data_IF_140726444911
#
_entry.id   IF_140726444911
#
_cell.length_a   1.000
_cell.length_b   1.000
_cell.length_c   1.000
_cell.angle_alpha   90.00
_cell.angle_beta   90.00
_cell.angle_gamma   90.00
#
_symmetry.space_group_name_H-M   'P 1'
#
loop_
_entity.id
_entity.type
_entity.pdbx_description
1 polymer ?
#
# COMPACT_ATOMS: atom_id res chain seq x y z
N UNK A 1 -19.74 16.89 -62.24
CA UNK A 1 -20.20 17.77 -61.26
C UNK A 1 -19.12 17.89 -60.27
N UNK A 2 -18.59 19.22 -60.04
CA UNK A 2 -17.46 19.32 -59.15
C UNK A 2 -17.74 19.69 -57.83
N UNK A 3 -17.32 18.97 -56.64
CA UNK A 3 -17.87 19.82 -55.32
C UNK A 3 -16.62 20.22 -54.62
N UNK A 4 -16.87 21.10 -54.11
CA UNK A 4 -16.05 22.48 -54.23
C UNK A 4 -15.42 22.76 -52.28
N UNK A 5 -14.44 22.47 -52.38
CA UNK A 5 -13.36 22.69 -50.81
C UNK A 5 -14.39 23.51 -49.92
N UNK A 6 -14.69 23.58 -48.99
CA UNK A 6 -14.53 24.16 -48.28
C UNK A 6 -13.99 24.25 -46.50
N UNK A 7 -12.70 24.89 -47.33
CA UNK A 7 -12.01 24.93 -45.70
C UNK A 7 -12.20 26.95 -45.80
N UNK A 8 -13.44 27.22 -45.02
CA UNK A 8 -13.63 28.33 -44.10
C UNK A 8 -13.20 28.32 -42.71
N UNK A 9 -12.47 29.04 -42.45
CA UNK A 9 -11.94 30.22 -41.93
C UNK A 9 -13.04 30.85 -40.89
N UNK A 10 -12.38 30.18 -39.99
CA UNK A 10 -12.59 30.66 -38.28
C UNK A 10 -11.37 31.32 -37.82
N UNK A 11 -11.63 32.38 -38.36
CA UNK A 11 -10.33 33.38 -37.49
C UNK A 11 -10.96 33.41 -36.23
N UNK A 12 -10.69 33.04 -34.98
CA UNK A 12 -10.67 33.47 -33.63
C UNK A 12 -9.38 33.95 -33.11
N UNK A 13 -8.63 34.99 -33.83
CA UNK A 13 -7.84 36.04 -32.85
C UNK A 13 -8.51 36.66 -32.13
N UNK A 14 -8.36 36.02 -30.87
CA UNK A 14 -8.86 36.39 -29.84
C UNK A 14 -8.13 36.40 -28.93
N UNK A 15 -6.91 37.46 -28.35
CA UNK A 15 -5.85 37.56 -27.49
C UNK A 15 -6.76 37.56 -26.17
N UNK A 16 -6.51 36.31 -25.60
CA UNK A 16 -6.85 35.46 -23.92
C UNK A 16 -5.82 35.49 -23.60
N UNK A 17 -4.76 35.20 -23.75
CA UNK A 17 -3.42 34.45 -22.74
C UNK A 17 -2.34 35.12 -22.65
N UNK A 18 -2.37 36.80 -21.97
CA UNK A 18 -1.46 36.97 -21.22
C UNK A 18 -0.84 36.07 -20.46
N UNK A 19 0.58 35.31 -20.59
CA UNK A 19 1.17 34.82 -19.72
C UNK A 19 1.15 35.94 -18.15
N UNK A 20 0.31 36.09 -17.34
CA UNK A 20 0.82 36.46 -16.11
C UNK A 20 1.87 35.99 -15.61
N UNK A 21 2.63 37.21 -15.03
CA UNK A 21 3.63 37.06 -14.11
C UNK A 21 4.31 35.91 -13.53
N UNK A 22 5.34 35.25 -13.49
CA UNK A 22 5.80 33.66 -12.91
C UNK A 22 6.24 34.14 -11.50
N UNK A 23 5.52 35.06 -10.87
CA UNK A 23 5.65 35.21 -8.98
C UNK A 23 4.18 35.00 -8.85
N UNK A 24 3.02 35.10 -9.65
CA UNK A 24 1.60 34.65 -8.85
C UNK A 24 1.73 33.07 -8.52
N UNK A 25 2.15 32.57 -9.76
CA UNK A 25 2.60 31.11 -10.04
C UNK A 25 2.96 30.69 -8.75
N UNK A 26 4.08 31.00 -8.16
CA UNK A 26 4.86 30.68 -7.11
C UNK A 26 4.26 30.81 -5.62
N UNK A 27 3.03 31.83 -5.80
CA UNK A 27 2.54 31.97 -4.19
C UNK A 27 1.04 30.83 -4.25
N UNK A 28 0.72 30.84 -5.66
CA UNK A 28 -0.10 29.19 -5.51
C UNK A 28 0.18 28.11 -5.73
N UNK A 29 1.47 27.99 -5.78
CA UNK A 29 2.14 26.98 -5.20
C UNK A 29 2.21 26.81 -3.92
N UNK A 30 2.89 27.72 -3.34
CA UNK A 30 3.40 27.67 -1.60
C UNK A 30 1.84 27.16 -0.98
N UNK A 31 0.91 28.00 -1.81
CA UNK A 31 -0.72 27.85 -1.15
C UNK A 31 -1.00 26.20 -1.18
N UNK A 32 -0.99 25.55 -2.19
CA UNK A 32 -1.28 24.06 -2.39
C UNK A 32 -0.06 23.29 -1.73
N UNK A 33 1.02 23.97 -1.51
CA UNK A 33 2.37 22.96 -0.26
C UNK A 33 1.69 22.98 1.18
N UNK A 34 1.28 24.14 1.30
CA UNK A 34 0.55 24.13 2.94
C UNK A 34 -0.84 23.64 2.87
N UNK A 35 -1.56 23.59 1.96
CA UNK A 35 -2.78 22.75 2.35
C UNK A 35 -2.48 21.07 2.27
N UNK A 36 -1.62 21.03 1.44
CA UNK A 36 -1.41 19.54 1.07
C UNK A 36 -0.11 18.74 2.50
N UNK A 37 0.29 20.12 2.89
CA UNK A 37 0.87 19.62 4.43
C UNK A 37 -0.02 19.48 5.22
N UNK A 38 -1.21 20.55 5.25
CA UNK A 38 -2.12 20.51 6.68
C UNK A 38 -2.93 19.10 6.01
N UNK A 39 -3.23 18.63 4.95
CA UNK A 39 -3.74 17.14 4.90
C UNK A 39 -2.81 16.28 5.60
N UNK A 40 -1.86 15.93 5.32
CA UNK A 40 -0.72 14.62 5.72
C UNK A 40 -0.73 15.00 7.11
N UNK A 41 -0.89 16.48 7.72
CA UNK A 41 -0.76 16.45 9.12
C UNK A 41 -2.09 16.13 10.03
N UNK A 42 -3.35 16.22 9.14
CA UNK A 42 -4.86 15.74 9.89
C UNK A 42 -4.32 13.96 9.74
N UNK A 43 -3.86 13.88 8.37
CA UNK A 43 -3.89 11.94 8.34
C UNK A 43 -2.84 11.19 9.37
N UNK A 44 -1.95 12.09 9.68
CA UNK A 44 -1.02 11.89 10.79
C UNK A 44 -1.48 12.14 12.17
N UNK A 45 -2.29 12.94 12.41
CA UNK A 45 -3.21 13.00 13.83
C UNK A 45 -3.75 11.80 13.89
N UNK A 46 -4.88 11.91 12.45
CA UNK A 46 -5.84 10.34 13.04
C UNK A 46 -5.16 9.47 13.13
N UNK A 47 -4.20 9.27 12.48
CA UNK A 47 -3.03 7.78 12.59
C UNK A 47 -2.53 7.77 13.88
N UNK A 48 -2.16 8.83 14.77
CA UNK A 48 -2.12 9.15 16.33
C UNK A 48 -3.20 8.56 17.22
N UNK A 49 -4.48 8.98 16.72
CA UNK A 49 -6.06 8.80 17.55
C UNK A 49 -6.10 7.25 17.83
N UNK A 50 -6.00 6.71 16.58
CA UNK A 50 -6.07 5.07 16.32
C UNK A 50 -4.85 4.40 17.34
N UNK A 51 -3.77 4.95 17.49
CA UNK A 51 -2.83 4.14 17.98
C UNK A 51 -3.05 4.56 19.91
N UNK A 52 -3.78 5.87 19.97
CA UNK A 52 -3.83 6.48 21.26
C UNK A 52 -5.17 5.33 21.88
N UNK A 53 -5.91 4.98 20.71
CA UNK A 53 -6.95 4.03 21.23
C UNK A 53 -7.08 2.80 20.83
N UNK A 54 -6.46 1.91 21.09
CA UNK A 54 -6.56 0.61 20.49
C UNK A 54 -7.30 -0.22 20.64
N UNK A 55 -8.73 -0.37 19.38
CA UNK A 55 -9.58 -1.03 19.87
C UNK A 55 -10.15 -2.13 20.53
N UNK A 56 -10.73 -1.37 21.84
CA UNK A 56 -11.40 -2.73 22.91
C UNK A 56 -12.48 -2.58 22.55
N UNK A 57 -12.39 -3.80 21.92
CA UNK A 57 -14.14 -4.68 21.44
C UNK A 57 -14.60 -5.65 22.59
N UNK A 58 -14.19 -5.22 23.58
CA UNK A 58 -14.65 -5.93 25.06
C UNK A 58 -15.48 -4.71 25.74
N UNK A 59 -15.62 -3.54 25.45
CA UNK A 59 -16.45 -2.29 26.31
C UNK A 59 -18.02 -2.27 25.52
N UNK A 60 -17.92 -2.73 24.33
CA UNK A 60 -18.69 -2.12 23.40
C UNK A 60 -19.77 -3.55 22.73
N UNK A 61 -20.08 -4.57 23.46
CA UNK A 61 -20.91 -5.57 22.90
C UNK A 61 -21.87 -5.06 23.66
N UNK A 62 -22.86 -5.72 22.06
CA UNK A 62 -24.10 -5.57 22.98
C UNK A 62 -24.31 -6.26 24.01
N UNK A 63 -24.43 -6.09 24.76
CA UNK A 63 -24.95 -6.93 26.56
C UNK A 63 -26.03 -7.64 25.93
N UNK A 64 -25.67 -8.52 26.71
CA UNK A 64 -26.69 -10.20 26.95
C UNK A 64 -28.11 -9.75 26.55
N UNK A 65 -28.49 -8.57 27.37
CA UNK A 65 -29.95 -8.41 27.72
C UNK A 65 -30.58 -7.80 26.49
N UNK A 66 -29.67 -7.21 25.48
CA UNK A 66 -29.90 -6.60 24.28
C UNK A 66 -30.70 -7.56 23.04
N UNK A 67 -29.87 -8.64 23.17
CA UNK A 67 -29.86 -9.77 22.12
C UNK A 67 -31.10 -10.72 22.69
N UNK A 68 -31.99 -9.98 23.73
CA UNK A 68 -33.10 -10.95 24.13
C UNK A 68 -34.33 -9.49 24.00
N UNK A 69 -34.08 -8.77 23.03
CA UNK A 69 -35.16 -8.00 22.21
C UNK A 69 -36.49 -9.35 22.14
N UNK A 70 -37.40 -8.72 22.47
CA UNK A 70 -38.89 -9.02 21.64
C UNK A 70 -38.53 -9.71 20.22
N UNK A 71 -38.62 -10.60 19.62
CA UNK A 71 -38.75 -11.50 18.45
C UNK A 71 -40.32 -11.11 18.13
N UNK A 72 -40.80 -10.15 17.62
CA UNK A 72 -42.03 -10.39 16.58
C UNK A 72 -41.87 -11.06 15.37
N UNK A 73 -42.67 -12.28 14.99
CA UNK A 73 -42.65 -12.98 14.31
C UNK A 73 -43.20 -12.42 12.78
N UNK A 74 -43.67 -10.86 12.77
CA UNK A 74 -43.99 -10.06 11.87
C UNK A 74 -43.41 -8.51 11.81
N UNK A 75 -42.15 -8.55 12.31
CA UNK A 75 -41.41 -7.04 12.29
C UNK A 75 -40.16 -7.32 12.37
N UNK A 76 -38.75 -6.47 11.68
CA UNK A 76 -37.51 -6.86 11.63
C UNK A 76 -37.23 -6.43 13.14
N UNK A 77 -36.47 -6.67 13.37
CA UNK A 77 -35.58 -6.26 15.00
C UNK A 77 -34.84 -4.90 14.75
N UNK A 78 -34.82 -4.26 13.66
CA UNK A 78 -34.39 -2.66 13.22
C UNK A 78 -35.49 -1.56 13.54
N UNK A 79 -36.96 -2.40 12.76
CA UNK A 79 -38.03 -1.52 12.93
C UNK A 79 -38.43 -1.24 14.66
N UNK A 80 -38.39 -2.48 15.26
CA UNK A 80 -38.90 -2.89 16.66
C UNK A 80 -37.97 -1.68 17.53
N UNK A 81 -36.41 -1.85 16.88
CA UNK A 81 -35.43 -0.87 17.75
C UNK A 81 -35.70 0.76 17.68
N UNK A 82 -36.05 0.94 16.05
CA UNK A 82 -36.62 2.01 15.94
C UNK A 82 -37.92 2.86 16.44
N UNK A 83 -38.94 1.67 16.69
CA UNK A 83 -40.27 1.98 17.34
C UNK A 83 -40.17 2.07 18.96
N UNK A 84 -38.96 1.90 19.11
CA UNK A 84 -38.23 1.86 20.87
C UNK A 84 -38.06 3.35 21.03
N UNK A 85 -37.24 3.39 20.19
CA UNK A 85 -36.14 4.90 20.31
C UNK A 85 -37.23 5.70 19.86
N UNK A 86 -38.44 5.38 19.80
CA UNK A 86 -39.16 6.91 19.35
C UNK A 86 -40.79 6.94 20.53
N UNK A 87 -40.87 5.66 20.89
CA UNK A 87 -41.62 5.13 22.48
C UNK A 87 -40.65 6.09 23.35
N UNK A 88 -39.33 6.24 23.46
CA UNK A 88 -38.39 7.24 23.94
C UNK A 88 -38.91 8.45 24.46
N UNK A 89 -39.01 9.19 23.10
CA UNK A 89 -39.04 10.28 21.88
C UNK A 89 -39.97 10.64 22.63
N UNK A 90 -41.29 10.01 21.92
CA UNK A 90 -43.08 10.47 22.78
C UNK A 90 -43.20 10.45 24.07
N UNK A 91 -41.93 9.66 25.06
CA UNK A 91 -42.49 9.38 26.68
C UNK A 91 -41.54 10.40 27.30
N UNK A 92 -40.68 11.15 26.96
CA UNK A 92 -39.74 12.31 27.34
C UNK A 92 -40.08 13.26 27.15
N UNK A 93 -40.47 14.32 29.01
CA UNK A 93 -41.10 15.22 29.64
C UNK A 93 -40.00 16.01 30.34
N UNK A 94 -38.84 15.03 31.03
CA UNK A 94 -37.87 16.19 31.71
C UNK A 94 -36.66 15.87 31.18
N UNK A 95 -36.03 16.76 31.71
CA UNK A 95 -34.62 16.52 31.09
C UNK A 95 -33.65 15.39 31.47
N UNK A 96 -33.88 14.71 32.46
CA UNK A 96 -33.34 13.52 32.97
C UNK A 96 -33.96 12.25 31.57
N UNK A 97 -35.16 12.51 31.03
CA UNK A 97 -35.72 12.07 30.29
C UNK A 97 -35.23 11.67 28.94
N UNK A 98 -34.53 13.10 28.66
CA UNK A 98 -33.68 13.48 27.42
C UNK A 98 -32.83 13.22 27.21
N UNK A 99 -31.96 13.32 28.12
CA UNK A 99 -30.53 12.40 28.14
C UNK A 99 -30.42 11.00 28.37
N UNK A 100 -31.47 10.31 28.40
CA UNK A 100 -31.69 8.93 27.90
C UNK A 100 -31.77 8.86 26.51
N UNK A 101 -33.00 9.52 26.28
CA UNK A 101 -32.77 9.43 24.69
C UNK A 101 -31.87 9.29 23.90
N UNK A 102 -30.44 10.91 24.31
CA UNK A 102 -29.86 11.32 23.78
C UNK A 102 -28.52 10.19 23.92
N UNK A 103 -28.47 9.44 24.62
CA UNK A 103 -27.30 8.45 25.14
C UNK A 103 -27.90 6.88 24.20
N UNK A 104 -29.26 6.85 23.86
CA UNK A 104 -29.35 5.79 23.12
C UNK A 104 -28.98 6.37 21.61
N UNK A 105 -29.18 7.48 21.16
CA UNK A 105 -28.82 7.94 20.14
C UNK A 105 -27.82 7.78 19.36
N UNK A 106 -26.64 8.29 20.83
CA UNK A 106 -24.92 8.23 20.60
C UNK A 106 -24.52 6.70 20.59
N UNK A 107 -25.43 6.14 21.40
CA UNK A 107 -24.75 4.72 21.09
C UNK A 107 -25.10 4.11 19.36
N UNK A 108 -26.51 4.32 18.90
CA UNK A 108 -26.77 3.95 17.64
C UNK A 108 -25.32 4.19 16.58
N UNK A 109 -25.23 5.76 16.88
CA UNK A 109 -24.10 6.26 15.87
C UNK A 109 -22.60 5.66 15.93
N UNK A 110 -22.11 5.45 17.36
CA UNK A 110 -21.10 4.93 17.27
C UNK A 110 -21.31 3.32 16.78
N UNK A 111 -22.38 2.48 16.75
CA UNK A 111 -22.42 1.29 16.58
C UNK A 111 -22.60 1.19 14.58
N UNK A 112 -22.68 2.86 14.20
CA UNK A 112 -23.45 2.51 12.90
C UNK A 112 -21.49 2.88 12.03
N UNK A 113 -20.85 4.10 13.13
CA UNK A 113 -19.40 4.31 12.64
C UNK A 113 -18.63 3.12 12.71
N UNK A 114 -18.63 2.48 13.66
CA UNK A 114 -18.15 1.05 13.96
C UNK A 114 -18.13 -0.07 13.04
N UNK A 115 -19.70 -0.47 12.47
CA UNK A 115 -19.76 -0.62 11.05
C UNK A 115 -18.89 -0.78 9.82
N UNK A 116 -19.16 0.59 9.75
CA UNK A 116 -18.35 1.23 8.67
C UNK A 116 -16.74 1.38 8.97
N UNK A 117 -16.33 1.48 10.01
CA UNK A 117 -14.68 1.30 10.37
C UNK A 117 -14.32 -0.12 10.04
N UNK A 118 -15.16 -1.60 10.42
CA UNK A 118 -15.13 -2.66 10.32
C UNK A 118 -15.40 -3.25 9.14
N UNK A 119 -16.20 -2.60 8.20
CA UNK A 119 -16.66 -2.78 6.44
C UNK A 119 -15.26 -2.31 5.83
N UNK A 120 -14.67 -1.25 6.35
CA UNK A 120 -13.15 -1.04 5.83
C UNK A 120 -12.17 -1.41 6.10
N UNK A 121 -11.95 -2.29 7.30
CA UNK A 121 -10.74 -2.55 7.50
C UNK A 121 -11.21 -4.66 7.44
N UNK A 122 -12.08 -4.78 6.94
CA UNK A 122 -12.17 -5.63 6.45
C UNK A 122 -12.36 -5.65 5.03
N UNK A 123 -12.40 -4.49 4.35
CA UNK A 123 -12.20 -4.70 2.77
C UNK A 123 -10.11 -5.15 2.96
N UNK A 124 -9.87 -6.53 2.38
CA UNK A 124 -8.63 -6.70 2.15
C UNK A 124 -7.46 -6.10 1.19
N UNK A 125 -6.52 -6.09 1.25
CA UNK A 125 -5.55 -5.10 0.83
C UNK A 125 -5.52 -5.32 -0.99
N UNK A 126 -6.38 -6.03 -1.37
CA UNK A 126 -6.14 -6.36 -3.07
C UNK A 126 -7.62 -5.78 -3.57
N UNK A 127 -7.02 -4.73 -4.44
CA UNK A 127 -8.29 -4.40 -5.38
C UNK A 127 -8.83 -4.89 -5.85
N UNK A 128 -8.37 -6.25 -6.27
CA UNK A 128 -8.70 -6.42 -8.12
C UNK A 128 -9.84 -7.73 -7.45
N UNK A 129 -10.29 -8.15 -6.53
CA UNK A 129 -10.96 -9.53 -6.48
C UNK A 129 -12.84 -8.99 -6.19
N UNK A 130 -13.10 -7.53 -6.72
CA UNK A 130 -14.15 -7.01 -6.54
C UNK A 130 -15.36 -7.72 -7.36
N UNK A 131 -14.81 -8.43 -8.30
CA UNK A 131 -15.65 -9.07 -9.48
C UNK A 131 -15.58 -10.84 -9.47
N UNK A 132 -14.50 -11.52 -8.15
CA UNK A 132 -14.64 -12.82 -8.89
C UNK A 132 -15.50 -13.50 -7.81
N UNK A 133 -16.59 -13.75 -8.56
CA UNK A 133 -18.07 -14.93 -8.00
C UNK A 133 -17.36 -16.04 -7.48
N UNK A 134 -17.31 -16.39 -6.82
CA UNK A 134 -16.60 -17.39 -5.94
C UNK A 134 -17.12 -18.89 -6.57
N UNK A 135 -18.38 -19.28 -7.49
CA UNK A 135 -19.71 -19.88 -8.19
C UNK A 135 -19.88 -19.38 -9.04
N UNK A 136 -19.18 -19.11 -10.43
CA UNK A 136 -19.77 -18.61 -11.07
C UNK A 136 -20.53 -19.68 -12.43
N UNK A 137 -21.98 -19.16 -12.39
CA UNK A 137 -22.94 -20.29 -13.17
C UNK A 137 -22.72 -20.46 -14.58
N UNK A 138 -22.02 -19.87 -15.51
CA UNK A 138 -21.96 -19.49 -16.26
C UNK A 138 -20.27 -19.82 -16.91
N UNK A 139 -19.33 -18.88 -16.55
CA UNK A 139 -17.92 -18.74 -16.87
C UNK A 139 -17.47 -19.85 -15.70
N UNK A 140 -16.59 -20.77 -16.86
CA UNK A 140 -15.88 -21.72 -16.28
C UNK A 140 -14.78 -21.07 -14.59
N UNK A 141 -14.44 -21.77 -13.99
CA UNK A 141 -13.77 -20.88 -12.42
C UNK A 141 -12.58 -20.40 -12.90
N UNK A 142 -11.67 -21.18 -13.88
CA UNK A 142 -10.66 -20.84 -14.55
C UNK A 142 -10.47 -19.67 -15.41
N UNK A 143 -11.71 -19.51 -15.90
CA UNK A 143 -11.85 -17.86 -16.85
C UNK A 143 -12.44 -16.70 -16.09
N UNK A 144 -12.62 -17.28 -14.87
CA UNK A 144 -13.36 -15.72 -14.08
C UNK A 144 -12.01 -15.35 -13.08
N UNK A 145 -11.09 -15.55 -13.79
CA UNK A 145 -9.58 -14.89 -12.45
C UNK A 145 -9.30 -13.79 -13.25
N UNK A 146 -8.78 -12.68 -12.68
CA UNK A 146 -8.51 -11.58 -12.58
C UNK A 146 -7.88 -11.44 -14.09
N UNK A 147 -6.62 -11.54 -14.31
CA UNK A 147 -5.75 -11.77 -14.98
C UNK A 147 -6.78 -12.10 -16.63
N UNK A 148 -6.97 -13.06 -16.40
CA UNK A 148 -7.99 -13.70 -17.46
C UNK A 148 -8.95 -12.56 -17.59
N UNK A 149 -9.72 -12.30 -17.12
CA UNK A 149 -10.66 -10.61 -17.62
C UNK A 149 -9.79 -9.49 -18.03
N UNK A 150 -9.02 -9.22 -17.53
CA UNK A 150 -7.74 -7.87 -17.77
C UNK A 150 -7.71 -8.51 -19.41
N UNK A 151 -7.12 -9.67 -19.92
CA UNK A 151 -6.96 -10.29 -21.30
C UNK A 151 -8.03 -9.79 -22.33
N UNK A 152 -9.00 -10.14 -21.80
CA UNK A 152 -10.22 -10.39 -22.32
C UNK A 152 -11.01 -8.96 -22.77
N UNK A 153 -11.08 -7.91 -21.73
CA UNK A 153 -11.09 -6.46 -21.82
C UNK A 153 -9.55 -5.74 -22.41
N UNK A 154 -8.58 -5.90 -23.04
CA UNK A 154 -7.91 -6.11 -23.86
C UNK A 154 -7.28 -4.95 -23.02
N UNK A 155 -6.80 -5.26 -21.57
CA UNK A 155 -5.55 -4.66 -20.84
C UNK A 155 -4.43 -5.68 -19.99
N UNK A 156 -3.79 -5.77 -21.26
CA UNK A 156 -2.58 -6.90 -21.59
C UNK A 156 -1.45 -6.50 -21.20
N UNK A 157 -1.36 -4.80 -20.78
CA UNK A 157 0.82 -4.69 -20.15
C UNK A 157 0.75 -5.25 -18.99
N UNK A 158 -0.02 -5.59 -18.15
CA UNK A 158 0.48 -6.07 -16.80
C UNK A 158 0.50 -7.74 -17.43
N UNK A 159 0.00 -8.54 -18.24
CA UNK A 159 0.46 -9.23 -18.83
C UNK A 159 1.52 -9.95 -19.68
N UNK A 160 1.87 -8.79 -20.70
CA UNK A 160 3.28 -9.13 -21.59
C UNK A 160 4.32 -9.02 -20.86
N UNK A 161 4.66 -8.17 -19.76
CA UNK A 161 5.76 -8.36 -19.03
C UNK A 161 5.94 -9.51 -18.01
N UNK A 162 5.28 -10.54 -17.76
CA UNK A 162 5.09 -11.31 -16.79
C UNK A 162 6.65 -12.06 -17.07
N UNK A 163 7.42 -12.11 -17.68
CA UNK A 163 8.53 -12.92 -17.59
C UNK A 163 9.74 -12.70 -17.07
N UNK A 164 10.45 -13.63 -16.10
CA UNK A 164 11.76 -13.16 -15.50
C UNK A 164 12.54 -12.52 -16.09
N UNK A 165 12.74 -12.84 -17.33
CA UNK A 165 14.07 -12.57 -18.37
C UNK A 165 14.18 -10.93 -18.87
N UNK A 166 12.73 -10.73 -19.05
CA UNK A 166 12.56 -9.54 -20.13
C UNK A 166 12.49 -8.53 -18.75
N UNK A 167 12.74 -8.39 -17.95
CA UNK A 167 13.05 -7.62 -16.68
C UNK A 167 13.61 -6.52 -17.22
N UNK A 168 14.33 -6.27 -18.09
CA UNK A 168 15.16 -5.20 -18.44
C UNK A 168 14.14 -4.55 -19.54
N UNK A 169 13.20 -4.79 -19.94
CA UNK A 169 12.44 -3.90 -20.71
C UNK A 169 12.01 -3.02 -19.99
N UNK A 170 11.46 -3.11 -18.81
CA UNK A 170 10.75 -2.56 -17.92
C UNK A 170 11.13 -1.48 -17.43
N UNK A 171 12.45 -1.56 -17.56
CA UNK A 171 13.28 -0.22 -17.29
C UNK A 171 13.53 0.96 -18.59
N UNK A 172 13.53 2.53 -18.57
CA UNK A 172 13.84 3.49 -19.72
C UNK A 172 15.16 3.86 -19.31
N UNK A 173 15.84 3.36 -18.40
CA UNK A 173 17.17 3.92 -18.46
C UNK A 173 18.22 2.64 -18.94
N UNK A 174 18.87 3.12 -20.28
CA UNK A 174 19.66 2.16 -20.97
C UNK A 174 20.73 1.64 -19.79
N UNK A 175 21.44 2.44 -18.74
CA UNK A 175 22.15 1.93 -17.83
C UNK A 175 21.51 0.90 -16.61
N UNK A 176 20.40 0.85 -16.64
CA UNK A 176 19.96 0.07 -15.29
C UNK A 176 19.49 -1.02 -16.51
N UNK A 177 18.78 -0.97 -17.87
CA UNK A 177 18.51 -2.00 -18.61
C UNK A 177 19.84 -2.88 -19.15
N UNK A 178 20.42 -2.47 -19.03
CA UNK A 178 21.76 -3.39 -19.46
C UNK A 178 22.77 -4.12 -17.72
N UNK A 179 22.00 -3.24 -16.67
CA UNK A 179 22.79 -4.37 -15.97
C UNK A 179 21.70 -5.06 -15.38
N UNK A 180 20.42 -4.87 -15.16
CA UNK A 180 19.41 -6.47 -14.92
C UNK A 180 19.83 -7.63 -16.63
N UNK A 181 20.24 -7.31 -17.59
CA UNK A 181 20.28 -8.30 -18.76
C UNK A 181 21.45 -8.70 -18.47
N UNK A 182 22.14 -8.21 -17.86
CA UNK A 182 23.95 -8.85 -17.83
C UNK A 182 23.72 -10.37 -16.75
N UNK A 183 22.89 -10.07 -15.74
CA UNK A 183 22.47 -10.75 -15.02
C UNK A 183 22.31 -12.44 -15.15
N UNK A 184 22.91 -13.38 -14.12
CA UNK A 184 22.52 -14.24 -14.53
C UNK A 184 20.49 -14.77 -14.84
N UNK A 185 20.00 -15.92 -15.29
CA UNK A 185 18.78 -16.20 -15.16
C UNK A 185 18.19 -16.81 -14.17
N UNK A 186 19.33 -17.53 -13.38
CA UNK A 186 18.81 -17.46 -11.85
C UNK A 186 18.97 -16.59 -10.99
N UNK A 187 19.45 -15.62 -11.17
CA UNK A 187 19.00 -14.45 -10.67
C UNK A 187 18.10 -13.34 -10.96
N UNK A 188 18.06 -13.57 -12.41
CA UNK A 188 16.72 -12.50 -12.65
C UNK A 188 15.33 -13.25 -12.08
N UNK A 189 15.16 -14.51 -11.70
CA UNK A 189 13.85 -15.01 -11.20
C UNK A 189 13.71 -14.58 -10.20
N UNK A 190 15.02 -14.65 -9.16
CA UNK A 190 14.92 -14.49 -7.56
C UNK A 190 14.70 -12.92 -7.44
N UNK A 191 15.34 -12.04 -8.69
CA UNK A 191 14.57 -10.66 -8.63
C UNK A 191 13.82 -10.58 -8.37
N UNK A 192 13.23 -10.69 -10.06
CA UNK A 192 11.35 -10.83 -10.18
C UNK A 192 10.81 -11.26 -9.51
N UNK A 193 10.57 -12.40 -8.62
CA UNK A 193 9.36 -12.89 -7.60
C UNK A 193 10.09 -12.05 -6.65
N UNK A 194 10.83 -11.76 -5.61
CA UNK A 194 10.70 -11.19 -4.37
C UNK A 194 10.83 -9.59 -4.45
N UNK A 195 11.46 -8.71 -5.46
CA UNK A 195 11.03 -7.24 -6.26
C UNK A 195 10.06 -6.86 -6.56
N UNK A 196 9.98 -7.08 -8.12
CA UNK A 196 8.58 -7.02 -8.73
C UNK A 196 7.21 -7.88 -8.05
N UNK A 197 7.08 -9.14 -7.97
CA UNK A 197 5.91 -9.71 -7.39
C UNK A 197 5.60 -10.27 -5.84
N UNK A 198 6.76 -9.50 -5.14
CA UNK A 198 6.67 -9.58 -3.95
C UNK A 198 6.38 -10.65 -3.17
N UNK A 199 6.73 -11.81 -3.55
CA UNK A 199 6.75 -12.89 -3.31
C UNK A 199 7.26 -12.94 -1.52
N UNK A 200 7.03 -13.69 -0.73
CA UNK A 200 7.56 -14.28 0.59
C UNK A 200 9.15 -14.89 -0.28
N UNK A 201 10.43 -14.86 0.67
CA UNK A 201 11.18 -15.87 0.62
C UNK A 201 11.08 -17.28 0.66
N UNK A 202 10.18 -17.52 1.27
CA UNK A 202 9.29 -18.65 1.78
C UNK A 202 8.79 -19.55 0.81
N UNK A 203 7.81 -18.75 -0.26
CA UNK A 203 6.82 -19.10 -1.08
C UNK A 203 7.98 -19.37 -2.25
N UNK A 204 8.93 -18.59 -2.52
CA UNK A 204 9.99 -18.67 -3.51
C UNK A 204 11.08 -19.79 -3.14
N UNK A 205 11.04 -20.39 -2.39
CA UNK A 205 12.45 -20.93 -1.83
C UNK A 205 11.03 -22.64 -1.95
N UNK A 206 10.29 -22.52 -1.53
CA UNK A 206 9.37 -23.82 -2.16
C UNK A 206 9.26 -23.90 -3.58
N UNK A 207 9.02 -23.17 -4.67
CA UNK A 207 8.60 -23.07 -5.97
C UNK A 207 10.04 -23.99 -6.43
N UNK A 208 11.09 -23.05 -5.67
CA UNK A 208 12.64 -23.58 -6.19
C UNK A 208 13.01 -25.04 -5.86
N UNK A 209 12.09 -25.40 -4.83
CA UNK A 209 12.73 -26.88 -3.95
C UNK A 209 14.16 -26.85 -3.30
N UNK A 210 14.08 -25.19 -3.10
CA UNK A 210 15.11 -24.63 -2.35
C UNK A 210 15.23 -24.41 -1.12
N UNK A 211 16.20 -24.07 0.08
CA UNK A 211 15.99 -24.12 1.60
C UNK A 211 15.58 -22.22 1.40
N UNK A 212 15.15 -21.61 2.17
CA UNK A 212 14.73 -20.13 2.35
C UNK A 212 16.43 -19.68 2.67
N UNK A 213 16.70 -19.96 3.45
CA UNK A 213 18.22 -20.14 3.70
C UNK A 213 19.33 -19.35 2.08
N UNK A 214 18.78 -20.37 1.39
CA UNK A 214 19.46 -20.32 0.01
C UNK A 214 19.05 -19.21 -0.85
N UNK A 215 17.57 -18.59 -0.94
CA UNK A 215 17.30 -17.58 -1.56
C UNK A 215 17.77 -16.19 -0.45
N UNK A 216 17.35 -15.82 0.32
CA UNK A 216 18.51 -14.87 1.22
C UNK A 216 19.91 -14.53 0.96
N UNK A 217 20.22 -15.89 0.50
CA UNK A 217 21.70 -16.03 0.17
C UNK A 217 21.88 -14.67 -0.72
N UNK A 218 21.48 -15.73 -2.01
CA UNK A 218 21.52 -15.61 -3.50
C UNK A 218 20.68 -13.95 -3.33
N UNK A 219 19.52 -13.62 -3.08
CA UNK A 219 19.74 -12.52 -3.06
C UNK A 219 20.28 -11.15 -2.24
N UNK A 220 20.99 -11.51 -1.05
CA UNK A 220 22.16 -10.50 -0.67
C UNK A 220 23.24 -10.74 -1.94
N UNK A 221 24.06 -11.77 -2.73
CA UNK A 221 24.59 -12.04 -3.86
C UNK A 221 24.10 -10.90 -4.80
N UNK A 222 23.04 -10.71 -4.95
CA UNK A 222 22.39 -10.44 -6.22
C UNK A 222 22.37 -9.00 -6.01
N UNK A 223 22.14 -8.10 -4.49
CA UNK A 223 21.93 -7.32 -4.13
C UNK A 223 23.73 -6.47 -4.00
N UNK A 224 24.92 -7.24 -3.92
CA UNK A 224 25.66 -6.65 -3.69
C UNK A 224 26.26 -6.56 -4.93
N UNK A 225 25.97 -7.29 -6.03
CA UNK A 225 26.47 -7.39 -7.08
C UNK A 225 26.32 -6.28 -8.41
N UNK A 226 24.33 -6.03 -7.78
CA UNK A 226 24.27 -4.52 -7.93
C UNK A 226 24.54 -3.01 -7.68
N UNK A 227 25.00 -3.51 -6.68
CA UNK A 227 25.26 -1.46 -5.76
C UNK A 227 26.96 -1.42 -6.38
N UNK A 228 27.59 -2.77 -6.85
CA UNK A 228 29.36 -2.17 -7.22
C UNK A 228 29.46 -1.66 -8.79
N UNK A 229 28.18 -2.73 -9.54
CA UNK A 229 28.04 -2.12 -10.74
C UNK A 229 27.33 -0.74 -10.46
N UNK A 230 26.18 -0.45 -10.14
CA UNK A 230 26.19 0.60 -9.44
C UNK A 230 27.08 2.23 -9.35
N UNK A 231 27.69 1.52 -8.48
CA UNK A 231 28.88 2.53 -8.06
C UNK A 231 30.11 2.42 -8.88
N UNK A 232 30.13 1.28 -9.61
CA UNK A 232 30.92 1.89 -10.81
C UNK A 232 31.18 2.77 -11.87
N UNK A 233 29.20 2.42 -12.49
CA UNK A 233 28.94 3.52 -13.13
C UNK A 233 28.82 5.05 -13.04
N UNK A 234 28.54 5.36 -11.25
CA UNK A 234 28.24 6.09 -11.20
C UNK A 234 29.57 7.15 -10.85
N UNK A 235 30.73 6.64 -10.45
CA UNK A 235 31.86 7.22 -10.15
C UNK A 235 32.61 7.43 -11.79
N UNK A 236 32.27 6.51 -12.85
CA UNK A 236 32.59 6.81 -14.23
C UNK A 236 31.71 8.01 -14.66
N UNK A 237 30.54 8.42 -14.16
CA UNK A 237 30.18 9.37 -14.17
C UNK A 237 30.26 10.90 -13.66
N UNK A 238 30.60 10.72 -12.20
CA UNK A 238 31.36 11.55 -11.66
C UNK A 238 32.96 11.88 -12.42
N UNK A 239 33.63 11.03 -12.71
CA UNK A 239 35.22 11.38 -13.31
C UNK A 239 34.92 11.83 -14.89
N UNK A 240 33.54 11.53 -15.37
CA UNK A 240 33.31 12.43 -16.99
C UNK A 240 32.82 13.66 -16.58
N UNK A 241 32.52 14.61 -15.52
CA UNK A 241 32.03 15.73 -14.87
C UNK A 241 30.43 16.08 -15.42
N UNK A 242 29.57 14.42 -15.36
CA UNK A 242 28.31 14.76 -15.32
C UNK A 242 27.81 15.00 -14.06
N UNK A 243 26.83 15.78 -14.13
CA UNK A 243 26.01 16.25 -13.04
C UNK A 243 25.21 14.97 -12.32
N UNK A 244 25.13 14.65 -10.90
CA UNK A 244 25.05 13.98 -9.94
C UNK A 244 23.70 13.96 -9.23
N UNK A 245 22.45 13.68 -9.23
CA UNK A 245 21.64 13.61 -8.35
C UNK A 245 22.22 13.46 -6.59
N UNK A 246 21.26 14.24 -5.78
CA UNK A 246 21.18 14.29 -4.61
C UNK A 246 21.46 12.85 -4.20
N UNK A 247 20.77 11.61 -4.42
CA UNK A 247 20.58 10.24 -3.88
C UNK A 247 21.83 9.73 -4.86
N UNK A 248 22.25 10.12 -5.91
CA UNK A 248 23.32 9.45 -6.42
C UNK A 248 24.59 9.50 -5.91
N UNK A 249 24.80 11.29 -5.03
CA UNK A 249 25.89 11.61 -4.55
C UNK A 249 26.08 10.67 -2.90
N UNK A 250 24.61 10.76 -2.20
CA UNK A 250 24.60 10.27 -1.20
C UNK A 250 25.01 8.45 -0.66
N UNK A 251 24.63 8.10 -2.38
CA UNK A 251 24.74 6.69 -2.51
C UNK A 251 26.76 6.42 -2.54
N UNK A 252 27.10 7.53 -3.66
CA UNK A 252 28.44 6.62 -3.19
C UNK A 252 29.52 7.17 -2.11
N UNK A 253 28.59 8.21 -1.64
CA UNK A 253 29.38 8.67 0.14
C UNK A 253 29.39 7.36 1.21
N UNK A 254 27.72 6.45 0.82
CA UNK A 254 27.73 5.43 1.85
C UNK A 254 28.15 4.46 1.75
N UNK A 255 28.76 4.03 0.46
CA UNK A 255 29.17 3.32 -0.76
C UNK A 255 30.92 3.22 -0.06
N UNK A 256 31.25 4.33 -0.13
CA UNK A 256 33.21 4.18 -0.03
C UNK A 256 32.69 4.43 1.76
N UNK A 257 32.12 5.13 2.54
CA UNK A 257 32.61 4.73 3.79
C UNK A 257 32.61 3.24 4.04
N UNK A 258 31.39 2.57 3.63
CA UNK A 258 31.51 1.15 4.09
C UNK A 258 32.83 0.22 3.19
N UNK A 259 32.87 0.70 2.15
CA UNK A 259 34.27 0.26 1.48
C UNK A 259 35.58 0.57 2.28
N UNK A 260 35.37 0.98 3.36
CA UNK A 260 36.84 2.14 4.02
C UNK A 260 36.20 0.85 5.08
N UNK A 261 35.54 0.34 5.55
CA UNK A 261 35.41 -0.35 6.71
C UNK A 261 35.42 -1.93 6.08
N UNK A 262 34.84 -2.10 5.52
CA UNK A 262 34.48 -3.83 4.93
C UNK A 262 34.98 -4.18 3.82
N UNK A 263 35.73 -3.34 2.99
CA UNK A 263 36.74 -3.58 1.77
C UNK A 263 35.77 -4.27 0.45
N UNK A 264 36.11 -5.68 0.03
CA UNK A 264 35.74 -6.52 -0.84
C UNK A 264 33.89 -6.88 -0.77
N UNK A 265 33.35 -6.45 0.86
CA UNK A 265 32.33 -7.75 1.54
C UNK A 265 31.29 -6.22 1.12
N UNK A 266 31.46 -5.33 0.99
CA UNK A 266 30.46 -3.97 0.77
C UNK A 266 28.81 -4.23 0.49
N UNK A 267 27.70 -3.68 1.19
CA UNK A 267 26.38 -3.94 0.80
C UNK A 267 26.06 -2.79 1.53
N UNK A 268 25.69 -2.32 1.38
CA UNK A 268 24.70 -1.08 1.82
C UNK A 268 23.58 -1.61 2.19
N UNK A 269 23.07 -1.73 3.35
CA UNK A 269 21.46 -2.20 3.96
C UNK A 269 20.61 -1.24 4.14
N UNK A 270 19.43 -1.44 3.88
CA UNK A 270 18.09 -0.78 4.38
C UNK A 270 18.44 -0.40 6.11
N UNK A 271 18.35 0.43 6.20
CA UNK A 271 17.98 0.38 7.81
C UNK A 271 16.64 -0.05 8.10
N UNK A 272 16.54 -0.83 9.19
CA UNK A 272 15.42 -1.85 9.33
C UNK A 272 15.01 -0.62 10.69
N UNK A 273 13.51 0.02 10.33
CA UNK A 273 13.09 0.78 11.09
C UNK A 273 12.50 0.54 12.43
N UNK A 274 12.48 -1.23 12.54
CA UNK A 274 12.04 -1.63 13.59
C UNK A 274 13.52 -2.00 14.49
N UNK A 275 13.48 -1.42 15.80
CA UNK A 275 14.92 -2.11 16.81
C UNK A 275 14.21 -3.90 17.51
N UNK A 276 15.66 -4.12 16.71
CA UNK A 276 15.52 -5.37 17.15
C UNK A 276 15.22 -6.03 18.68
N UNK A 277 14.14 -6.34 18.89
CA UNK A 277 13.86 -6.68 20.29
C UNK A 277 14.59 -7.91 20.60
N UNK A 278 15.00 -6.84 22.12
CA UNK A 278 15.76 -7.54 22.81
C UNK A 278 15.18 -9.28 23.03
N UNK A 279 16.07 -10.23 22.65
CA UNK A 279 15.90 -11.68 23.24
C UNK A 279 15.69 -11.89 24.59
N UNK A 280 14.55 -12.33 25.10
CA UNK A 280 14.32 -12.99 26.33
C UNK A 280 15.33 -13.55 26.75
N UNK A 281 16.04 -13.50 27.69
CA UNK A 281 17.40 -14.49 28.52
C UNK A 281 16.36 -15.74 28.06
N UNK A 282 16.94 -17.50 28.25
CA UNK A 282 16.80 -18.49 28.05
C UNK A 282 16.03 -18.31 29.58
N UNK A 283 15.09 -19.17 29.69
CA UNK A 283 14.84 -19.31 31.09
C UNK A 283 15.74 -20.37 31.92
N UNK A 284 16.51 -20.62 32.84
CA UNK A 284 17.59 -21.06 33.58
C UNK A 284 16.10 -21.90 33.72
N UNK A 285 16.43 -23.09 33.29
CA UNK A 285 16.11 -24.41 34.08
C UNK A 285 16.55 -24.63 35.38
N UNK A 286 15.64 -25.03 36.59
CA UNK A 286 15.87 -24.71 37.73
C UNK A 286 17.07 -26.37 37.98
N UNK A 287 18.00 -26.63 38.17
CA UNK A 287 18.63 -28.09 38.75
C UNK A 287 17.17 -28.19 39.70
N UNK A 288 16.42 -29.29 40.19
CA UNK A 288 16.04 -29.09 40.98
C UNK A 288 17.12 -30.70 41.94
N UNK A 289 18.07 -30.11 42.85
CA UNK A 289 18.53 -30.90 43.96
C UNK A 289 17.38 -30.86 45.18
N UNK A 290 17.51 -31.99 45.64
CA UNK A 290 17.65 -32.55 46.45
C UNK A 290 15.45 -32.48 46.86
N UNK A 291 15.27 -33.94 46.52
CA UNK A 291 15.03 -34.72 48.24
C UNK A 291 14.51 -36.10 47.66
#
# INVERSE_FOLDING_TARGET
MAYRNKNELLDIEGDLFGWDDESSISLTNEALERDAAAERQIELESALEHDEHPLHDEVELETEEEEAAPTSEKLLKREIRAEAVRRLEEAARTEADFSVVIKEWDKLDQNRERRERNYEHLRGDLPLDYQAVSEPKLIPRWMNDTAYRQMMAGNFLDILFNCPYEMHQLTADPFISRMIEELSDDHKEVLYFLSLRLWSATQLALAREQSDRNIRKLRKTIHKGLQRQMFDYLHSKRERGRSLTLRERQFIEEYLALEEEQGKDTVIRRENKNNRRKGKPPLATGTAEGE
#
